data_IF_512157131665
#
_entry.id   IF_512157131665
#
_cell.length_a   1.000
_cell.length_b   1.000
_cell.length_c   1.000
_cell.angle_alpha   90.00
_cell.angle_beta   90.00
_cell.angle_gamma   90.00
#
_symmetry.space_group_name_H-M   'P 1'
#
loop_
_entity.id
_entity.type
_entity.pdbx_description
1 polymer ?
#
# COMPACT_ATOMS: atom_id res chain seq x y z
N UNK A 1 -15.83 -2.86 5.06
CA UNK A 1 -15.60 -1.38 5.42
C UNK A 1 -14.97 -0.74 6.17
N UNK A 2 -15.69 -1.10 7.61
CA UNK A 2 -15.01 0.03 8.82
C UNK A 2 -13.57 0.37 9.03
N UNK A 3 -12.82 -1.16 8.38
CA UNK A 3 -11.17 -1.24 8.52
C UNK A 3 -10.73 -0.50 7.60
N UNK A 4 -11.40 -0.19 6.41
CA UNK A 4 -10.44 0.24 5.56
C UNK A 4 -10.80 2.18 5.88
N UNK A 5 -12.13 2.51 6.05
CA UNK A 5 -12.33 3.64 6.58
C UNK A 5 -11.09 4.07 8.21
N UNK A 6 -10.96 3.20 8.54
CA UNK A 6 -10.51 3.98 10.16
C UNK A 6 -8.69 3.21 9.17
N UNK A 7 -8.38 3.07 8.60
CA UNK A 7 -7.23 2.35 8.03
C UNK A 7 -6.55 4.08 7.45
N UNK A 8 -7.43 4.48 6.24
CA UNK A 8 -7.44 6.01 6.15
C UNK A 8 -7.87 7.17 6.80
N UNK A 9 -8.35 7.27 7.40
CA UNK A 9 -8.44 7.86 8.28
C UNK A 9 -7.11 8.45 9.46
N UNK A 10 -6.64 7.31 10.02
CA UNK A 10 -5.68 7.22 10.58
C UNK A 10 -3.83 7.43 10.10
N UNK A 11 -3.86 7.24 8.53
CA UNK A 11 -3.09 7.63 7.46
C UNK A 11 -3.20 9.45 7.40
N UNK A 12 -4.62 9.64 7.11
CA UNK A 12 -4.75 11.20 7.35
C UNK A 12 -3.93 12.12 8.04
N UNK A 13 -4.16 11.60 9.84
CA UNK A 13 -4.11 11.76 10.75
C UNK A 13 -2.48 11.76 10.39
N UNK A 14 -1.59 10.85 10.23
CA UNK A 14 -0.04 10.23 9.71
C UNK A 14 0.66 11.66 8.76
N UNK A 15 -0.42 11.47 7.83
CA UNK A 15 -0.05 12.63 6.62
C UNK A 15 -0.06 14.02 7.48
N UNK A 16 -0.84 14.66 8.18
CA UNK A 16 -1.19 15.63 8.93
C UNK A 16 0.01 16.31 9.84
N UNK A 17 1.14 15.36 10.49
CA UNK A 17 2.60 15.17 10.99
C UNK A 17 3.13 16.14 9.97
N UNK A 18 3.18 15.84 8.73
CA UNK A 18 4.76 16.14 7.85
C UNK A 18 5.51 15.27 7.80
N UNK A 19 5.11 13.87 8.40
CA UNK A 19 5.94 13.03 8.59
C UNK A 19 6.42 12.59 7.52
N UNK A 20 4.93 12.35 6.23
CA UNK A 20 5.52 11.56 4.53
C UNK A 20 6.37 13.01 4.52
N UNK A 21 6.69 14.23 3.95
CA UNK A 21 7.36 15.59 3.21
C UNK A 21 8.69 15.36 4.25
N UNK A 22 8.94 15.28 5.38
CA UNK A 22 10.32 14.86 6.00
C UNK A 22 10.88 13.90 5.80
N UNK A 23 9.86 12.34 5.34
CA UNK A 23 10.49 10.96 4.68
C UNK A 23 10.95 11.80 3.06
N UNK A 24 10.28 12.40 2.41
CA UNK A 24 10.57 12.86 1.05
C UNK A 24 12.16 13.36 0.71
N UNK A 25 12.37 14.54 2.03
CA UNK A 25 13.17 15.42 2.34
C UNK A 25 14.52 14.49 2.20
N UNK A 26 14.57 13.69 3.48
CA UNK A 26 15.76 12.65 3.79
C UNK A 26 15.80 11.74 2.53
N UNK A 27 15.07 11.50 1.78
CA UNK A 27 15.06 10.55 0.50
C UNK A 27 15.94 11.02 -0.80
N UNK A 28 15.78 12.33 -0.61
CA UNK A 28 15.96 13.43 -1.78
C UNK A 28 17.77 13.61 -1.43
N UNK A 29 18.13 13.99 0.09
CA UNK A 29 19.02 14.43 0.47
C UNK A 29 20.12 12.55 0.46
N UNK A 30 19.49 11.99 0.71
CA UNK A 30 20.28 10.76 0.79
C UNK A 30 20.88 9.57 -0.81
N UNK A 31 19.97 10.08 -1.53
CA UNK A 31 19.52 9.19 -2.61
C UNK A 31 19.35 9.63 -3.76
N UNK A 32 18.98 11.20 -3.68
CA UNK A 32 19.00 12.28 -5.20
C UNK A 32 20.02 11.77 -5.86
N UNK A 33 21.40 11.84 -5.76
CA UNK A 33 22.23 11.26 -7.07
C UNK A 33 22.20 10.24 -7.68
N UNK A 34 21.27 8.72 -6.67
CA UNK A 34 21.29 7.68 -7.49
C UNK A 34 20.02 7.57 -7.12
N UNK A 35 19.50 7.36 -8.19
CA UNK A 35 17.96 7.38 -8.81
C UNK A 35 17.62 6.07 -8.51
N UNK A 36 18.20 5.21 -9.26
CA UNK A 36 18.21 3.40 -9.09
C UNK A 36 17.94 2.75 -7.71
N UNK A 37 18.80 3.75 -6.59
CA UNK A 37 18.55 2.99 -5.28
C UNK A 37 17.36 3.79 -4.45
N UNK A 38 16.87 4.95 -4.59
CA UNK A 38 15.64 5.27 -4.40
C UNK A 38 14.16 4.11 -5.08
N UNK A 39 14.44 4.12 -6.37
CA UNK A 39 13.09 3.51 -7.26
C UNK A 39 13.37 2.17 -6.47
N UNK A 40 14.62 1.37 -6.53
CA UNK A 40 14.45 0.14 -5.75
C UNK A 40 13.73 -0.07 -4.03
N UNK A 41 14.54 1.06 -3.41
CA UNK A 41 13.70 1.33 -2.24
C UNK A 41 12.06 1.65 -1.90
N UNK A 42 11.86 2.20 -2.63
CA UNK A 42 10.41 2.38 -2.96
C UNK A 42 9.69 1.55 -3.48
N UNK A 43 9.75 0.74 -4.65
CA UNK A 43 9.11 -0.43 -5.07
C UNK A 43 9.39 -1.01 -3.93
N UNK A 44 10.35 -1.46 -3.06
CA UNK A 44 10.27 -2.75 -1.91
C UNK A 44 9.49 -2.32 -1.00
N UNK A 45 9.39 -0.59 -0.26
CA UNK A 45 8.50 -0.65 0.48
C UNK A 45 7.09 -0.46 -0.09
N UNK A 46 6.65 -0.35 -1.01
CA UNK A 46 5.25 -0.71 -1.32
C UNK A 46 4.95 -2.15 -1.22
N UNK A 47 6.05 -2.46 -2.39
CA UNK A 47 5.77 -4.25 -1.84
C UNK A 47 5.66 -5.09 -0.80
N UNK A 48 6.52 -4.49 0.21
CA UNK A 48 6.35 -4.75 1.54
C UNK A 48 5.24 -4.67 2.59
N UNK A 49 4.62 -3.38 2.07
CA UNK A 49 3.66 -2.83 2.84
C UNK A 49 2.18 -3.57 2.24
N UNK A 50 2.15 -3.51 0.83
CA UNK A 50 0.92 -4.60 0.05
C UNK A 50 1.31 -5.47 0.77
N UNK A 51 2.27 -6.33 0.37
CA UNK A 51 2.23 -7.62 1.18
C UNK A 51 1.68 -7.73 2.62
N UNK A 52 1.45 -6.90 3.53
CA UNK A 52 1.32 -6.87 4.76
C UNK A 52 0.09 -6.46 4.96
N UNK A 53 -0.55 -5.75 4.91
CA UNK A 53 -1.55 -5.24 5.15
C UNK A 53 -3.14 -4.89 3.89
N UNK A 54 -2.67 -5.17 3.05
CA UNK A 54 -3.32 -4.97 1.52
C UNK A 54 -3.88 -3.83 1.27
N UNK A 55 -3.21 -2.85 1.46
CA UNK A 55 -3.51 -1.60 1.14
C UNK A 55 -3.58 -1.54 -0.71
N UNK A 56 -4.88 -0.48 -0.93
CA UNK A 56 -4.49 -0.23 -2.33
C UNK A 56 -5.00 1.03 -2.57
N UNK A 57 -5.81 1.32 -2.22
CA UNK A 57 -6.76 2.61 -2.32
C UNK A 57 -5.86 4.24 -1.63
N UNK A 58 -5.26 3.52 -0.77
CA UNK A 58 -4.70 4.46 0.24
C UNK A 58 -3.09 4.16 -0.27
N UNK A 59 -2.87 4.62 -1.48
CA UNK A 59 -1.92 5.01 -1.85
C UNK A 59 -1.89 6.10 -3.32
N UNK A 60 -2.75 6.15 -3.58
CA UNK A 60 -2.97 7.53 -4.48
C UNK A 60 -3.00 8.83 -3.86
N UNK A 61 -2.80 9.02 -2.81
CA UNK A 61 -1.57 10.26 -2.14
C UNK A 61 -0.64 10.04 -2.62
N UNK A 62 0.23 8.99 -2.22
CA UNK A 62 1.71 9.09 -2.10
C UNK A 62 1.51 9.16 -3.61
N UNK A 63 0.84 8.80 -5.04
CA UNK A 63 1.46 9.13 -5.95
C UNK A 63 1.76 10.17 -6.41
N UNK A 64 1.58 11.47 -6.28
CA UNK A 64 1.12 13.00 -6.10
C UNK A 64 2.61 13.15 -5.22
N UNK A 65 3.03 12.56 -4.13
CA UNK A 65 4.55 12.75 -3.47
C UNK A 65 5.04 12.33 -4.41
N UNK A 66 5.05 11.52 -4.98
CA UNK A 66 6.17 10.74 -5.01
C UNK A 66 6.86 11.17 -6.91
N UNK A 67 5.84 12.18 -7.17
CA UNK A 67 5.86 12.53 -8.15
C UNK A 67 6.83 14.15 -8.43
N UNK A 68 6.31 14.81 -7.01
CA UNK A 68 6.82 15.74 -7.07
C UNK A 68 8.71 15.18 -6.67
N UNK A 69 8.84 14.34 -5.90
CA UNK A 69 10.21 13.26 -5.86
C UNK A 69 10.85 13.72 -7.15
N UNK A 70 10.11 12.86 -7.92
CA UNK A 70 10.40 11.96 -9.40
C UNK A 70 11.10 13.51 -10.05
N UNK A 71 10.37 14.79 -9.92
CA UNK A 71 10.27 16.26 -10.31
C UNK A 71 11.84 16.64 -10.15
N UNK A 72 11.57 16.88 -9.05
CA UNK A 72 12.99 17.14 -8.13
C UNK A 72 14.39 16.97 -8.29
N UNK A 73 13.94 15.48 -8.38
CA UNK A 73 14.97 14.42 -9.26
C UNK A 73 15.19 14.61 -10.59
N UNK A 74 14.71 15.40 -11.66
CA UNK A 74 14.55 15.10 -12.86
C UNK A 74 14.08 14.27 -13.55
N UNK A 75 13.24 13.05 -13.38
CA UNK A 75 12.99 11.76 -13.67
C UNK A 75 11.12 11.85 -13.84
N UNK A 76 10.75 11.36 -15.11
CA UNK A 76 9.29 11.38 -15.46
C UNK A 76 8.36 11.22 -14.27
N UNK A 77 7.58 11.84 -14.13
CA UNK A 77 5.98 11.41 -13.96
C UNK A 77 5.77 10.46 -13.19
N UNK A 78 5.61 9.38 -14.99
CA UNK A 78 5.43 7.65 -14.49
C UNK A 78 5.96 6.94 -14.24
N UNK A 79 7.77 7.66 -13.84
CA UNK A 79 7.99 6.66 -12.76
C UNK A 79 7.79 6.74 -11.56
N UNK A 80 6.96 7.21 -10.47
CA UNK A 80 6.36 7.37 -9.69
C UNK A 80 5.19 6.92 -9.57
N UNK A 81 4.39 6.60 -10.86
CA UNK A 81 3.34 5.71 -11.20
C UNK A 81 3.77 4.23 -10.89
N UNK A 82 4.93 3.90 -11.84
CA UNK A 82 5.21 3.04 -11.90
C UNK A 82 6.42 2.22 -10.88
N UNK A 83 6.74 3.01 -9.78
CA UNK A 83 7.54 2.49 -8.33
C UNK A 83 6.19 2.25 -7.50
N UNK A 84 5.02 3.02 -7.16
CA UNK A 84 4.16 2.55 -6.35
C UNK A 84 2.99 1.40 -7.35
N UNK A 85 2.92 1.30 -8.29
CA UNK A 85 2.04 0.42 -9.19
C UNK A 85 2.76 -0.60 -9.03
N UNK A 86 3.98 -1.26 -9.90
CA UNK A 86 4.93 -2.37 -9.36
C UNK A 86 4.79 -3.00 -7.79
N UNK A 87 4.90 -2.30 -6.90
CA UNK A 87 5.25 -2.18 -5.09
C UNK A 87 4.11 -3.32 -4.85
N UNK A 88 2.88 -2.27 -5.08
CA UNK A 88 1.69 -2.79 -4.55
C UNK A 88 1.33 -3.78 -5.30
N UNK A 89 1.60 -3.90 -6.92
CA UNK A 89 0.62 -4.98 -7.14
C UNK A 89 1.86 -6.31 -7.35
N UNK A 90 3.41 -6.20 -6.97
CA UNK A 90 4.02 -7.42 -6.55
C UNK A 90 3.41 -7.76 -5.01
N UNK A 91 2.67 -6.44 -4.23
CA UNK A 91 2.76 -6.71 -2.35
C UNK A 91 1.68 -7.56 -2.30
N UNK A 92 0.77 -6.82 -3.16
CA UNK A 92 -0.92 -7.73 -2.85
C UNK A 92 -1.24 -9.08 -3.80
N UNK A 93 -0.29 -9.28 -5.01
CA UNK A 93 0.11 -10.63 -5.37
C UNK A 93 0.73 -11.34 -4.58
N UNK A 94 1.79 -11.55 -3.91
CA UNK A 94 2.16 -12.52 -2.68
C UNK A 94 1.54 -12.56 -2.16
N UNK A 95 1.24 -11.35 -1.15
CA UNK A 95 -0.06 -12.03 -0.13
C UNK A 95 0.99 -12.74 0.82
N UNK A 96 2.47 -11.85 1.45
CA UNK A 96 2.81 -12.92 2.70
C UNK A 96 1.86 -13.06 3.80
N UNK A 97 1.73 -11.90 3.80
CA UNK A 97 1.11 -11.75 5.58
C UNK A 97 0.12 -10.87 5.51
N UNK A 98 -0.91 -10.48 4.58
CA UNK A 98 -1.99 -9.55 3.94
C UNK A 98 -3.36 -10.40 4.35
N UNK A 99 -4.20 -10.07 5.10
CA UNK A 99 -5.32 -10.50 5.52
C UNK A 99 -6.31 -10.55 5.11
N UNK A 100 -6.41 -10.05 3.95
CA UNK A 100 -7.63 -9.60 3.11
C UNK A 100 -7.63 -11.02 1.73
N UNK A 101 -6.75 -11.18 1.44
CA UNK A 101 -6.29 -11.71 0.22
C UNK A 101 -6.01 -13.43 0.40
N UNK A 102 -5.06 -14.08 0.52
CA UNK A 102 -4.73 -15.64 0.24
C UNK A 102 -5.13 -15.91 2.16
N UNK A 103 -5.10 -15.15 2.88
CA UNK A 103 -5.62 -15.39 4.56
C UNK A 103 -7.16 -15.78 4.68
N UNK A 104 -8.29 -15.08 3.98
CA UNK A 104 -9.49 -15.27 3.62
C UNK A 104 -9.67 -16.61 2.54
N UNK A 105 -9.08 -16.59 1.83
CA UNK A 105 -9.15 -17.74 0.08
C UNK A 105 -8.45 -19.51 1.13
N UNK A 106 -7.60 -19.11 2.32
CA UNK A 106 -7.12 -20.03 3.34
C UNK A 106 -8.36 -20.61 4.28
N UNK A 107 -9.21 -19.85 4.50
CA UNK A 107 -10.00 -20.23 5.56
C UNK A 107 -11.09 -20.80 5.13
N UNK A 108 -11.30 -20.01 3.57
CA UNK A 108 -12.72 -20.93 2.90
C UNK A 108 -11.88 -22.20 2.59
N UNK A 109 -10.90 -22.48 2.23
CA UNK A 109 -10.38 -23.76 1.48
C UNK A 109 -10.71 -24.56 2.60
N UNK A 110 -10.43 -23.89 3.89
CA UNK A 110 -10.36 -25.33 5.50
C UNK A 110 -9.04 -25.08 5.66
N UNK A 111 -8.05 -24.99 4.71
CA UNK A 111 -6.55 -25.09 4.53
C UNK A 111 -5.57 -24.15 6.07
N UNK A 112 -4.68 -24.80 6.90
CA UNK A 112 -3.96 -24.22 7.77
C UNK A 112 -3.86 -22.72 7.56
N UNK A 113 -3.72 -21.77 8.36
CA UNK A 113 -3.62 -19.96 8.00
C UNK A 113 -2.08 -20.24 7.89
N UNK A 114 -1.77 -19.16 6.86
CA UNK A 114 -0.19 -18.89 6.37
C UNK A 114 0.84 -20.42 5.75
N UNK A 115 0.25 -21.42 5.89
CA UNK A 115 0.38 -22.46 4.68
C UNK A 115 1.05 -21.81 3.72
N UNK A 116 2.12 -22.42 3.30
CA UNK A 116 2.49 -22.05 2.00
C UNK A 116 3.73 -20.42 1.64
N UNK A 117 3.74 -19.66 3.12
CA UNK A 117 4.40 -18.58 3.62
C UNK A 117 5.68 -18.79 2.81
N UNK A 118 6.73 -19.60 3.05
CA UNK A 118 8.23 -20.06 2.89
C UNK A 118 8.08 -19.96 1.19
N UNK A 119 7.08 -20.43 0.67
CA UNK A 119 7.26 -19.80 -1.12
C UNK A 119 6.83 -18.71 -1.19
N UNK A 120 6.31 -18.11 -0.70
CA UNK A 120 5.87 -16.07 -0.50
C UNK A 120 6.75 -15.62 -0.26
N UNK A 121 7.55 -16.04 0.42
CA UNK A 121 8.75 -14.93 0.76
C UNK A 121 10.01 -15.45 -0.77
N UNK A 122 10.00 -16.76 -0.74
CA UNK A 122 11.13 -17.10 -1.64
C UNK A 122 10.93 -16.65 -3.31
N UNK A 123 9.37 -16.47 -3.12
CA UNK A 123 9.02 -15.34 -4.67
C UNK A 123 9.25 -13.63 -4.73
N UNK A 124 9.07 -13.25 -3.22
CA UNK A 124 8.65 -11.93 -3.09
C UNK A 124 9.75 -10.95 -3.58
N UNK A 125 11.06 -11.35 -3.21
CA UNK A 125 12.72 -10.76 -3.53
C UNK A 125 12.65 -10.92 -5.30
N UNK A 126 12.49 -12.35 -5.84
CA UNK A 126 12.57 -12.35 -7.20
C UNK A 126 11.65 -11.69 -7.72
N UNK A 127 10.35 -11.10 -7.56
CA UNK A 127 9.93 -10.12 -8.29
C UNK A 127 9.33 -8.57 -7.76
N UNK A 128 9.91 -8.29 -6.89
CA UNK A 128 10.41 -7.11 -6.48
C UNK A 128 11.72 -6.53 -7.51
N UNK A 129 12.78 -7.53 -7.50
CA UNK A 129 13.85 -7.16 -8.56
C UNK A 129 13.24 -7.12 -10.17
N UNK A 130 12.38 -7.94 -10.69
CA UNK A 130 11.59 -7.79 -11.51
C UNK A 130 10.93 -6.89 -11.66
N UNK A 131 10.12 -6.23 -10.99
CA UNK A 131 10.03 -4.87 -10.91
C UNK A 131 10.58 -3.71 -11.19
N UNK A 132 11.29 -3.70 -9.96
CA UNK A 132 12.68 -2.56 -10.06
C UNK A 132 13.38 -2.61 -11.11
N UNK A 133 13.59 -3.69 -11.94
CA UNK A 133 14.11 -4.32 -12.95
C UNK A 133 12.98 -2.84 -14.54
N UNK A 134 11.77 -3.30 -14.56
CA UNK A 134 11.01 -2.55 -15.47
C UNK A 134 11.11 -1.28 -15.27
N UNK A 135 10.75 -0.86 -13.83
CA UNK A 135 10.70 0.30 -13.53
C UNK A 135 12.14 1.49 -13.87
N UNK A 136 13.00 0.70 -13.46
CA UNK A 136 14.29 1.70 -13.64
C UNK A 136 14.90 1.29 -15.13
N UNK A 137 14.47 0.64 -16.00
CA UNK A 137 14.73 0.91 -17.39
C UNK A 137 14.07 1.75 -18.03
N UNK A 138 12.32 1.74 -18.19
CA UNK A 138 11.80 2.62 -17.99
C UNK A 138 12.45 4.26 -17.97
N UNK A 139 12.68 4.30 -16.49
CA UNK A 139 13.36 5.42 -16.21
C UNK A 139 14.87 5.96 -16.97
N UNK A 140 15.47 4.75 -17.08
CA UNK A 140 17.09 5.34 -18.14
C UNK A 140 16.84 5.73 -19.36
N UNK A 141 15.57 4.80 -19.81
CA UNK A 141 15.04 4.84 -21.63
C UNK A 141 14.44 6.49 -21.64
N UNK A 142 13.32 7.10 -20.74
CA UNK A 142 12.99 8.45 -20.81
C UNK A 142 14.39 9.55 -20.37
N UNK A 143 15.65 9.50 -19.31
CA UNK A 143 16.18 10.20 -19.13
C UNK A 143 17.31 10.42 -20.16
N UNK A 144 17.16 9.23 -20.90
CA UNK A 144 18.21 9.23 -22.42
C UNK A 144 17.98 9.57 -23.61
N UNK A 145 16.39 9.77 -23.50
CA UNK A 145 15.23 10.41 -24.48
C UNK A 145 13.95 10.68 -24.38
N UNK A 146 13.86 12.04 -23.77
CA UNK A 146 12.28 12.41 -23.39
C UNK A 146 11.43 12.54 -24.71
N UNK A 147 11.80 12.02 -25.54
CA UNK A 147 10.53 11.28 -26.90
C UNK A 147 9.83 9.91 -26.51
N UNK A 148 10.44 9.68 -25.31
CA UNK A 148 9.85 7.86 -25.56
C UNK A 148 9.62 7.87 -24.07
N UNK A 149 8.75 8.94 -23.25
CA UNK A 149 8.05 9.45 -22.12
C UNK A 149 6.58 9.17 -22.63
N UNK A 150 5.92 8.23 -21.58
CA UNK A 150 4.29 7.98 -21.59
C UNK A 150 3.74 9.16 -21.33
N UNK A 151 3.96 10.43 -21.03
CA UNK A 151 3.48 11.41 -20.55
C UNK A 151 3.43 12.55 -21.70
N UNK A 152 4.21 12.44 -22.76
CA UNK A 152 3.74 13.14 -24.13
C UNK A 152 2.52 13.88 -24.13
N UNK A 153 2.44 14.91 -24.18
CA UNK A 153 0.84 15.67 -24.41
C UNK A 153 0.26 15.84 -23.34
N UNK A 154 0.80 15.05 -21.82
CA UNK A 154 0.20 14.74 -20.44
C UNK A 154 0.80 15.97 -19.68
N UNK A 155 -0.07 17.32 -19.50
CA UNK A 155 0.31 18.16 -18.38
C UNK A 155 0.70 17.77 -17.08
N UNK A 156 2.12 18.09 -16.61
CA UNK A 156 2.53 17.31 -15.16
C UNK A 156 1.70 18.16 -14.17
N UNK A 157 0.29 17.78 -12.88
CA UNK A 157 -0.08 18.36 -12.04
C UNK A 157 0.61 19.39 -10.92
N UNK A 158 2.03 19.21 -11.28
CA UNK A 158 2.77 20.16 -10.01
C UNK A 158 3.68 20.94 -11.34
N UNK A 159 3.26 21.23 -12.24
CA UNK A 159 4.01 22.02 -13.15
C UNK A 159 4.50 23.25 -12.59
N UNK A 160 3.63 23.77 -12.11
CA UNK A 160 3.66 25.57 -11.84
C UNK A 160 4.13 25.67 -10.33
N UNK A 161 4.51 24.23 -9.41
CA UNK A 161 4.77 24.48 -8.35
C UNK A 161 6.57 24.24 -8.52
N UNK A 162 6.65 25.03 -7.74
CA UNK A 162 8.74 25.84 -7.08
C UNK A 162 8.75 24.64 -6.30
N UNK A 163 10.15 24.13 -5.94
CA UNK A 163 10.52 23.02 -5.23
C UNK A 163 10.62 23.12 -3.90
N UNK A 164 9.56 22.84 -3.22
CA UNK A 164 9.02 22.72 -2.07
C UNK A 164 10.26 22.31 -0.88
N UNK A 165 10.68 23.07 -0.30
CA UNK A 165 11.79 23.16 1.04
C UNK A 165 10.99 22.14 1.84
N UNK A 166 11.49 20.84 1.29
CA UNK A 166 11.29 19.75 2.16
C UNK A 166 11.56 19.68 3.88
N UNK A 167 11.14 19.58 4.43
CA UNK A 167 11.07 19.76 6.31
C UNK A 167 12.35 18.52 6.47
N UNK A 168 13.50 18.71 7.41
CA UNK A 168 14.36 17.97 7.80
C UNK A 168 13.52 17.19 8.64
N UNK A 169 14.24 15.97 8.65
CA UNK A 169 13.69 14.87 9.04
C UNK A 169 14.30 14.94 10.50
N UNK A 170 13.18 15.14 11.44
CA UNK A 170 13.41 15.71 12.54
C UNK A 170 13.16 13.93 13.78
N UNK A 171 13.24 14.15 14.99
CA UNK A 171 13.31 12.78 15.80
C UNK A 171 11.15 12.29 16.01
N UNK A 172 11.09 13.11 15.97
CA UNK A 172 9.57 13.25 16.02
C UNK A 172 8.42 12.19 14.62
N UNK A 173 9.39 12.58 13.26
CA UNK A 173 9.52 11.82 12.23
C UNK A 173 9.63 10.25 12.44
N UNK A 174 10.57 10.32 13.11
CA UNK A 174 11.16 8.84 13.01
C UNK A 174 10.23 7.95 13.85
N UNK A 175 9.88 8.47 15.08
CA UNK A 175 9.34 8.05 16.28
C UNK A 175 8.00 7.52 15.32
N UNK A 176 7.53 8.59 15.05
CA UNK A 176 6.10 8.07 14.07
C UNK A 176 6.28 7.00 12.98
N UNK A 177 7.35 6.99 11.74
CA UNK A 177 7.35 5.89 11.64
C UNK A 177 8.24 4.38 11.97
N UNK A 178 8.66 5.04 13.50
CA UNK A 178 8.69 3.51 14.19
C UNK A 178 7.92 2.75 14.37
N UNK A 179 7.38 3.46 15.75
CA UNK A 179 5.46 3.51 15.67
C UNK A 179 4.35 2.78 14.81
N UNK A 180 4.36 2.99 13.21
CA UNK A 180 4.32 2.23 12.54
C UNK A 180 4.58 1.02 12.42
N UNK A 181 5.89 0.99 12.41
CA UNK A 181 6.90 -0.44 12.09
C UNK A 181 5.80 -1.20 13.28
N UNK A 182 5.84 -0.77 13.84
CA UNK A 182 5.64 -1.50 16.01
C UNK A 182 4.26 -2.02 15.63
N UNK A 183 3.34 -0.83 14.83
CA UNK A 183 1.80 -1.62 14.66
C UNK A 183 1.69 -2.38 13.65
N UNK A 184 2.30 -2.78 12.82
CA UNK A 184 2.70 -4.10 11.59
C UNK A 184 3.30 -5.40 11.85
N UNK A 185 4.02 -5.30 13.10
CA UNK A 185 4.67 -6.78 14.17
C UNK A 185 3.23 -6.75 14.96
N UNK A 186 2.59 -6.16 15.79
CA UNK A 186 1.67 -6.62 16.27
C UNK A 186 0.53 -6.95 15.18
N UNK A 187 -0.13 -6.31 14.37
CA UNK A 187 -0.80 -6.53 13.52
C UNK A 187 -0.60 -8.28 13.20
N UNK A 188 0.39 -8.53 12.51
CA UNK A 188 1.01 -9.77 11.87
C UNK A 188 1.26 -10.90 13.44
N UNK A 189 1.36 -10.58 14.26
CA UNK A 189 1.42 -11.37 15.33
C UNK A 189 0.15 -11.73 16.02
N UNK A 190 -0.53 -10.60 16.13
CA UNK A 190 -1.81 -11.19 16.36
C UNK A 190 -2.98 -11.72 14.96
N UNK A 191 -2.81 -11.50 14.33
CA UNK A 191 -2.95 -12.68 12.96
C UNK A 191 -2.69 -14.06 13.66
N UNK A 192 -1.05 -13.81 13.10
CA UNK A 192 -0.49 -15.30 13.61
C UNK A 192 -1.14 -16.41 15.05
N UNK A 193 -1.00 -15.42 15.90
CA UNK A 193 -1.32 -16.34 16.95
C UNK A 193 -2.38 -16.27 18.12
N UNK A 194 -3.04 -14.95 17.57
CA UNK A 194 -4.27 -14.96 18.47
C UNK A 194 -5.90 -14.65 17.50
N UNK A 195 -5.52 -15.33 16.27
CA UNK A 195 -6.59 -15.52 15.66
C UNK A 195 -7.21 -13.83 15.35
N UNK A 196 -6.33 -12.89 15.13
CA UNK A 196 -6.92 -11.51 14.96
C UNK A 196 -7.67 -11.26 13.27
N UNK A 197 -8.95 -10.42 13.69
CA UNK A 197 -9.54 -10.01 11.98
C UNK A 197 -9.53 -8.62 12.34
N UNK A 198 -10.90 -8.03 11.83
CA UNK A 198 -10.97 -6.62 11.53
C UNK A 198 -11.09 -5.81 12.38
N UNK A 199 -11.54 -6.31 13.57
CA UNK A 199 -12.54 -5.41 14.56
C UNK A 199 -10.88 -5.49 15.37
N UNK A 200 -10.23 -6.26 15.63
CA UNK A 200 -8.88 -6.02 16.39
C UNK A 200 -7.70 -5.05 15.59
N UNK A 201 -7.69 -5.69 14.65
CA UNK A 201 -6.73 -4.89 13.65
C UNK A 201 -7.42 -3.40 13.39
N UNK A 202 -8.58 -2.77 13.22
CA UNK A 202 -8.89 -1.65 13.93
C UNK A 202 -9.01 -0.97 14.56
N UNK A 203 -8.74 -1.72 15.73
CA UNK A 203 -8.43 -1.61 17.11
C UNK A 203 -7.13 -0.41 17.31
N UNK A 204 -6.20 -1.43 16.67
CA UNK A 204 -4.39 -1.43 17.10
C UNK A 204 -4.43 -0.46 15.72
N UNK A 205 -5.01 -0.46 14.46
CA UNK A 205 -4.81 1.14 13.97
C UNK A 205 -4.94 2.40 14.22
N UNK A 206 -6.27 2.29 15.31
CA UNK A 206 -7.40 3.51 16.35
C UNK A 206 -6.22 3.70 16.95
N UNK A 207 -5.63 3.02 18.06
CA UNK A 207 -4.58 3.13 19.00
C UNK A 207 -3.57 3.84 17.95
N UNK A 208 -3.15 3.26 16.81
CA UNK A 208 -1.81 4.01 16.62
C UNK A 208 -2.26 5.35 15.94
N UNK A 209 -3.63 5.32 15.74
CA UNK A 209 -3.80 7.23 15.22
C UNK A 209 -3.58 8.02 16.73
N UNK A 210 -4.21 7.48 17.68
CA UNK A 210 -3.92 8.07 18.98
C UNK A 210 -2.13 8.11 19.36
N UNK A 211 -1.61 7.41 19.17
CA UNK A 211 -0.09 7.77 19.08
C UNK A 211 0.27 8.61 18.30
N UNK A 212 0.47 8.72 17.09
CA UNK A 212 0.66 9.86 16.08
C UNK A 212 0.44 11.20 16.45
N UNK A 213 -0.96 11.55 16.88
CA UNK A 213 -1.50 12.82 17.12
C UNK A 213 -0.51 13.06 18.36
N UNK A 214 -0.22 12.33 18.97
CA UNK A 214 0.02 12.95 20.32
C UNK A 214 1.63 12.98 20.00
N UNK A 215 2.36 12.09 19.33
CA UNK A 215 3.56 12.17 18.91
C UNK A 215 4.03 13.49 17.65
N UNK A 216 2.99 13.66 16.76
CA UNK A 216 2.81 15.07 15.99
C UNK A 216 2.41 16.15 16.37
N UNK A 217 2.01 16.44 17.85
CA UNK A 217 1.53 17.32 18.46
C UNK A 217 0.14 17.76 17.68
N UNK A 218 -0.45 17.07 17.35
CA UNK A 218 -1.64 17.34 16.31
C UNK A 218 -3.06 17.12 17.85
N UNK A 219 -3.65 18.85 17.79
CA UNK A 219 -4.57 18.91 18.29
C UNK A 219 -5.82 17.81 18.80
N UNK A 220 -6.40 17.52 19.05
CA UNK A 220 -7.90 16.57 19.32
C UNK A 220 -8.81 16.51 17.99
N UNK A 221 -8.77 18.56 18.27
CA UNK A 221 -9.93 18.85 16.93
C UNK A 221 -8.99 18.71 15.41
N UNK A 222 -7.87 19.35 15.43
CA UNK A 222 -7.37 18.87 14.23
C UNK A 222 -7.16 17.28 13.81
N UNK A 223 -7.13 16.31 14.54
CA UNK A 223 -6.62 14.98 14.28
C UNK A 223 -8.17 14.53 14.06
N UNK A 224 -9.48 14.90 15.25
CA UNK A 224 -10.96 14.29 14.19
C UNK A 224 -10.67 14.67 12.77
N UNK A 225 -10.66 16.43 12.49
CA UNK A 225 -10.93 16.63 11.28
C UNK A 225 -10.03 15.93 9.93
N UNK A 226 -9.15 15.56 10.61
CA UNK A 226 -8.08 15.11 9.53
C UNK A 226 -8.19 13.75 9.53
N UNK A 227 -8.84 12.87 10.54
CA UNK A 227 -9.68 11.33 10.29
C UNK A 227 -10.99 11.79 9.27
N UNK A 228 -11.89 12.40 9.82
CA UNK A 228 -12.79 12.34 8.65
C UNK A 228 -12.60 13.07 7.11
N UNK A 229 -11.93 13.50 6.94
CA UNK A 229 -10.69 13.66 5.55
C UNK A 229 -10.29 12.01 5.37
N UNK A 230 -9.76 11.97 5.73
CA UNK A 230 -8.99 10.14 5.32
C UNK A 230 -10.22 9.82 5.24
N UNK A 231 -11.33 9.64 6.20
CA UNK A 231 -12.76 8.72 5.86
C UNK A 231 -13.47 9.04 4.71
N UNK A 232 -13.33 9.93 4.41
CA UNK A 232 -13.94 10.04 3.45
C UNK A 232 -13.46 10.51 2.03
N UNK A 233 -12.07 9.77 1.85
CA UNK A 233 -11.44 9.91 0.50
C UNK A 233 -11.85 8.13 0.18
N UNK A 234 -12.37 7.70 1.32
CA UNK A 234 -11.75 5.48 1.31
C UNK A 234 -13.18 5.54 1.43
N UNK A 235 -14.16 6.48 1.49
CA UNK A 235 -15.89 6.41 1.44
C UNK A 235 -16.37 5.44 0.12
N UNK A 236 -15.90 6.39 -0.98
CA UNK A 236 -16.11 5.59 -2.72
C UNK A 236 -15.57 3.72 -2.21
N UNK A 237 -14.11 3.95 -2.46
CA UNK A 237 -13.87 2.20 -2.29
C UNK A 237 -14.50 1.44 -1.21
N UNK A 238 -14.84 2.09 -0.34
CA UNK A 238 -15.65 1.44 0.99
C UNK A 238 -17.06 0.65 0.48
N UNK A 239 -17.90 1.94 0.18
CA UNK A 239 -19.00 1.52 -0.60
C UNK A 239 -18.79 0.09 -1.89
N UNK A 240 -18.07 0.25 -2.38
CA UNK A 240 -17.28 -0.95 -3.86
C UNK A 240 -17.73 -2.00 -2.97
N UNK A 241 -17.00 -2.10 -1.45
CA UNK A 241 -16.68 -3.39 -0.92
C UNK A 241 -17.59 -3.67 -0.28
N UNK A 242 -18.55 -3.03 -0.12
CA UNK A 242 -19.86 -3.75 0.50
C UNK A 242 -20.91 -4.02 -0.46
N UNK A 243 -20.69 -3.48 -1.80
CA UNK A 243 -21.61 -4.33 -3.10
C UNK A 243 -20.60 -5.42 -3.37
N UNK A 244 -19.20 -5.78 -3.60
CA UNK A 244 -18.86 -6.48 -3.83
C UNK A 244 -18.97 -7.64 -2.91
N UNK A 245 -19.22 -7.68 -1.96
CA UNK A 245 -19.51 -8.55 -0.36
C UNK A 245 -21.23 -8.97 -0.60
N UNK A 246 -22.31 -7.82 -0.70
CA UNK A 246 -22.89 -8.12 -1.09
C UNK A 246 -23.66 -9.18 -2.30
N UNK A 247 -22.68 -9.08 -3.24
CA UNK A 247 -23.00 -9.94 -4.85
C UNK A 247 -22.71 -11.20 -3.72
N UNK A 248 -21.07 -11.65 -3.55
CA UNK A 248 -21.19 -13.03 -2.68
C UNK A 248 -21.84 -13.56 -2.16
N UNK A 249 -22.37 -12.89 -0.91
CA UNK A 249 -23.65 -13.23 -0.04
C UNK A 249 -24.91 -13.33 -0.51
N UNK A 250 -25.24 -12.76 -1.76
CA UNK A 250 -26.62 -13.19 -2.49
C UNK A 250 -25.99 -15.05 -3.41
N UNK A 251 -25.25 -14.82 -3.88
CA UNK A 251 -24.72 -16.44 -4.21
C UNK A 251 -24.45 -17.58 -3.53
N UNK A 252 -24.13 -16.80 -2.49
CA UNK A 252 -23.45 -17.91 -1.47
C UNK A 252 -25.34 -18.49 -0.82
N UNK A 253 -26.07 -17.60 -0.46
CA UNK A 253 -27.93 -17.74 0.44
C UNK A 253 -28.12 -18.55 -1.16
N UNK A 254 -28.42 -17.82 -2.40
CA UNK A 254 -28.86 -18.53 -3.21
C UNK A 254 -28.38 -19.93 -3.62
N UNK A 255 -27.32 -20.60 -3.44
CA UNK A 255 -26.59 -21.76 -3.09
C UNK A 255 -25.88 -21.61 -4.82
N UNK A 256 -25.59 -20.76 -5.53
CA UNK A 256 -24.91 -20.74 -6.66
C UNK A 256 -23.89 -21.04 -7.07
N UNK A 257 -22.96 -20.91 -5.59
CA UNK A 257 -21.51 -20.24 -5.79
C UNK A 257 -20.90 -21.91 -5.40
N UNK A 258 -21.34 -22.51 -4.85
CA UNK A 258 -21.21 -24.20 -5.24
C UNK A 258 -21.63 -24.52 -5.94
N UNK A 259 -22.13 -24.61 -6.83
CA UNK A 259 -22.34 -25.16 -8.59
C UNK A 259 -21.51 -24.52 -9.67
N UNK A 260 -21.13 -23.06 -9.44
CA UNK A 260 -20.14 -22.51 -9.91
C UNK A 260 -19.32 -22.74 -9.67
N UNK A 261 -18.77 -23.41 -8.79
CA UNK A 261 -17.24 -23.53 -8.06
C UNK A 261 -17.05 -25.12 -8.56
N UNK A 262 -17.94 -25.97 -8.38
CA UNK A 262 -18.12 -26.87 -9.08
C UNK A 262 -17.55 -27.60 -10.68
N UNK A 263 -18.38 -26.43 -11.23
CA UNK A 263 -18.85 -26.25 -12.84
C UNK A 263 -17.01 -25.81 -13.34
N UNK A 264 -16.57 -24.67 -12.60
CA UNK A 264 -15.27 -24.30 -12.82
C UNK A 264 -13.80 -25.67 -12.27
N UNK A 265 -13.90 -26.45 -11.45
CA UNK A 265 -13.23 -27.65 -11.11
C UNK A 265 -13.21 -28.87 -12.03
N UNK A 266 -14.24 -28.99 -12.38
CA UNK A 266 -14.53 -30.09 -13.75
C UNK A 266 -13.59 -30.31 -14.54
N UNK A 267 -12.94 -29.25 -15.41
CA UNK A 267 -12.02 -29.67 -15.44
C UNK A 267 -10.22 -30.35 -15.20
N UNK A 268 -10.06 -29.86 -13.72
CA UNK A 268 -9.15 -30.68 -13.59
C UNK A 268 -9.23 -31.72 -12.81
N UNK A 269 -10.60 -32.08 -12.56
CA UNK A 269 -10.99 -34.10 -12.66
C UNK A 269 -10.06 -34.66 -13.72
N UNK A 270 -9.87 -34.30 -14.81
CA UNK A 270 -9.41 -34.77 -16.43
C UNK A 270 -7.77 -34.90 -15.82
N UNK A 271 -6.90 -33.87 -15.32
CA UNK A 271 -5.49 -33.47 -15.22
C UNK A 271 -5.49 -35.19 -14.07
N UNK A 272 -4.39 -36.19 -14.69
CA UNK A 272 -4.11 -37.02 -13.97
C UNK A 272 -3.21 -36.28 -12.73
N UNK A 273 -3.42 -36.77 -11.36
CA UNK A 273 -2.79 -36.54 -9.88
C UNK A 273 -1.07 -37.03 -10.44
#
# INVERSE_FOLDING_TARGET
IFFVLIVGGVLAIARATGTVDALIGRLLERHGKKPQRLIFMVVFCFALASSSIGTAGEYIPFVIILVALCKAMRLDAMTAVGMIVAGYGIGYGVSAFNPFTVLIAQQIAGIPVYSGLWLRLAIFIPFVLIGFHHVWQYTKKVANDPSKSMMIGVPCPLENQTATSYPALALRHKLILGSFIITLAIAVWGIATKGWYLYELGGVFIAWGVVVAILGKLSADEAANKFIEGVSDLVTTAVLIGVARGIALILEDGQILHSLVHGMSLPLSYVSA
#
